data_IF_726749937775
#
_entry.id   IF_726749937775
#
_cell.length_a   1.000
_cell.length_b   1.000
_cell.length_c   1.000
_cell.angle_alpha   90.00
_cell.angle_beta   90.00
_cell.angle_gamma   90.00
#
_symmetry.space_group_name_H-M   'P 1'
#
loop_
_entity.id
_entity.type
_entity.pdbx_description
1 polymer ?
#
# COMPACT_ATOMS: atom_id res chain seq x y z
N UNK A 1 -17.28 -9.31 0.82
CA UNK A 1 -15.68 -10.18 0.47
C UNK A 1 -15.65 -9.64 -0.88
N UNK A 2 -15.89 -8.85 -1.95
CA UNK A 2 -14.53 -8.36 -3.10
C UNK A 2 -14.05 -7.10 -2.57
N UNK A 3 -14.63 -6.73 -1.32
CA UNK A 3 -13.38 -5.40 -0.54
C UNK A 3 -12.49 -5.91 0.32
N UNK A 4 -12.94 -7.02 1.16
CA UNK A 4 -12.12 -7.73 1.64
C UNK A 4 -10.56 -8.23 1.08
N UNK A 5 -11.23 -8.76 -0.01
CA UNK A 5 -10.00 -9.47 -0.97
C UNK A 5 -9.16 -8.44 -1.74
N UNK A 6 -9.87 -7.04 -1.58
CA UNK A 6 -9.16 -5.83 -2.33
C UNK A 6 -8.11 -5.47 -1.14
N UNK A 7 -8.81 -5.34 0.24
CA UNK A 7 -7.86 -5.37 1.28
C UNK A 7 -6.44 -6.00 1.32
N UNK A 8 -6.81 -7.43 1.42
CA UNK A 8 -5.77 -8.51 1.30
C UNK A 8 -4.69 -8.46 0.34
N UNK A 9 -5.24 -8.15 -0.68
CA UNK A 9 -4.18 -8.25 -1.67
C UNK A 9 -3.25 -6.68 -1.83
N UNK A 10 -3.86 -5.57 -1.01
CA UNK A 10 -3.36 -4.15 -0.91
C UNK A 10 -2.37 -4.37 -0.01
N UNK A 11 -2.48 -5.10 1.30
CA UNK A 11 -2.08 -5.62 2.39
C UNK A 11 -0.46 -6.37 1.97
N UNK A 12 -0.74 -7.25 1.12
CA UNK A 12 0.01 -7.81 0.65
C UNK A 12 1.50 -7.37 -0.39
N UNK A 13 1.04 -6.17 -0.56
CA UNK A 13 1.65 -5.44 -1.94
C UNK A 13 2.22 -4.56 -1.15
N UNK A 14 1.79 -3.96 0.21
CA UNK A 14 2.58 -2.67 0.88
C UNK A 14 3.85 -3.60 1.72
N UNK A 15 3.57 -5.34 1.89
CA UNK A 15 4.67 -5.50 2.70
C UNK A 15 6.03 -5.86 1.60
N UNK A 16 5.75 -5.99 0.30
CA UNK A 16 6.87 -5.58 -0.60
C UNK A 16 7.52 -4.65 -0.92
N UNK A 17 7.00 -3.60 -0.04
CA UNK A 17 7.79 -1.80 -0.38
C UNK A 17 8.62 -1.81 0.16
N UNK A 18 10.08 -1.12 0.05
CA UNK A 18 11.16 -1.06 0.84
C UNK A 18 11.68 0.67 0.24
N UNK A 19 12.49 0.93 1.41
CA UNK A 19 12.87 2.58 1.34
C UNK A 19 13.20 2.64 0.19
N UNK A 20 13.30 3.98 -0.71
CA UNK A 20 14.08 4.28 -1.64
C UNK A 20 13.37 3.87 -2.91
N UNK A 21 12.60 3.14 -2.56
CA UNK A 21 11.54 2.81 -4.09
C UNK A 21 11.44 3.78 -5.24
N UNK A 22 11.01 3.65 -5.93
CA UNK A 22 10.05 4.45 -7.16
C UNK A 22 8.86 4.03 -7.46
N UNK A 23 7.89 4.31 -7.06
CA UNK A 23 6.54 3.38 -7.11
C UNK A 23 5.40 3.46 -8.13
N UNK A 24 5.09 3.10 -9.02
CA UNK A 24 4.00 3.34 -10.16
C UNK A 24 3.01 2.87 -9.61
N UNK A 25 2.11 4.09 -9.32
CA UNK A 25 0.78 4.16 -9.16
C UNK A 25 -0.10 4.12 -9.83
N UNK A 26 -0.79 2.83 -9.73
CA UNK A 26 -1.73 2.38 -10.27
C UNK A 26 -3.56 3.65 -10.41
N UNK A 27 -4.76 3.22 -10.93
CA UNK A 27 -5.70 4.06 -10.32
C UNK A 27 -6.83 2.43 -10.20
N UNK A 28 -8.06 3.41 -9.78
CA UNK A 28 -9.08 2.46 -9.17
C UNK A 28 -9.89 2.39 -7.38
N UNK A 29 -10.53 1.48 -7.07
CA UNK A 29 -11.18 1.34 -5.85
C UNK A 29 -9.58 0.65 -5.16
N UNK A 30 -9.05 -0.32 -5.74
CA UNK A 30 -8.00 -1.44 -4.84
C UNK A 30 -6.97 -0.68 -4.51
N UNK A 31 -6.62 0.17 -5.40
CA UNK A 31 -5.67 1.00 -4.82
C UNK A 31 -5.41 2.09 -3.88
N UNK A 32 -6.67 2.62 -3.27
CA UNK A 32 -6.64 3.51 -2.40
C UNK A 32 -6.49 2.24 -0.77
N UNK A 33 -6.16 1.39 -0.66
CA UNK A 33 -6.10 0.59 0.37
C UNK A 33 -4.26 0.30 0.55
N UNK A 34 -3.88 0.49 -0.99
CA UNK A 34 -2.37 0.37 -0.93
C UNK A 34 -1.96 1.90 -0.37
N UNK A 35 -2.49 2.90 -0.62
CA UNK A 35 -2.03 4.19 -0.35
C UNK A 35 -2.35 4.13 1.26
N UNK A 36 -3.30 3.67 1.90
CA UNK A 36 -4.21 3.92 3.25
C UNK A 36 -2.77 3.02 3.67
N UNK A 37 -2.57 1.92 3.46
CA UNK A 37 -1.42 1.12 4.09
C UNK A 37 0.02 2.23 4.14
N UNK A 38 0.68 2.32 2.60
CA UNK A 38 1.45 3.22 2.75
C UNK A 38 1.72 4.78 3.57
N UNK A 39 0.96 5.11 3.54
CA UNK A 39 0.78 6.58 4.46
C UNK A 39 0.80 6.05 5.54
N UNK A 40 -0.24 5.17 6.69
CA UNK A 40 0.70 4.55 7.32
C UNK A 40 1.90 4.28 7.92
N UNK A 41 2.69 3.64 6.91
CA UNK A 41 4.07 3.19 7.05
C UNK A 41 5.00 4.14 7.18
N UNK A 42 5.09 5.35 6.45
CA UNK A 42 5.45 6.45 6.14
C UNK A 42 5.37 7.30 7.82
N UNK A 43 3.91 7.30 8.01
CA UNK A 43 3.84 8.10 9.48
C UNK A 43 4.40 7.50 10.77
N UNK A 44 4.62 5.79 10.84
CA UNK A 44 5.05 4.86 11.68
C UNK A 44 6.39 5.04 11.49
N UNK A 45 7.02 6.10 10.75
CA UNK A 45 8.58 5.23 10.17
C UNK A 45 8.78 3.98 10.16
N UNK A 46 7.85 3.25 9.76
CA UNK A 46 8.60 2.09 8.71
C UNK A 46 8.88 1.29 7.70
N UNK A 47 8.50 2.94 7.21
CA UNK A 47 9.20 3.17 5.88
C UNK A 47 9.69 4.57 5.54
N UNK A 48 10.48 4.64 4.38
CA UNK A 48 11.54 6.31 4.90
C UNK A 48 11.11 6.52 3.63
N UNK A 49 11.38 7.77 2.65
CA UNK A 49 11.27 8.12 1.07
C UNK A 49 12.59 7.73 0.42
#
# INVERSE_FOLDING_TARGET
MVDDLKRVASEAAVQQIEDGMLLGLGTGTTVRYVLDALARRLREGTLSD
#
